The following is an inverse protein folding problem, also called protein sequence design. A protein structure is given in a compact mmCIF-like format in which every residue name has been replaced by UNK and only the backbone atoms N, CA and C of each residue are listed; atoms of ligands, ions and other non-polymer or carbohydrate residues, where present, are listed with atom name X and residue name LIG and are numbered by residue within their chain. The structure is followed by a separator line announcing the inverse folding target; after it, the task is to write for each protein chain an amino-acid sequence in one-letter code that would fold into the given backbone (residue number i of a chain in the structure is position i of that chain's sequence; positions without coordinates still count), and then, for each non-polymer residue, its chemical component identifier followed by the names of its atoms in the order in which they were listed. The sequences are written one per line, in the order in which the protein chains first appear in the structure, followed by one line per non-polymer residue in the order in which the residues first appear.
data_IF_406255996203
#
_entry.id   IF_406255996203
#
_cell.length_a   1.000
_cell.length_b   1.000
_cell.length_c   1.000
_cell.angle_alpha   90.00
_cell.angle_beta   90.00
_cell.angle_gamma   90.00
#
_symmetry.space_group_name_H-M   'P 1'
#
loop_
_entity.id
_entity.type
_entity.pdbx_description
1 polymer ?
#
# COMPACT_ATOMS: atom_id res chain seq x y z
N UNK A 1 -32.15 -3.26 46.69
CA UNK A 1 -31.96 -3.25 45.30
C UNK A 1 -30.79 -1.97 44.73
N UNK A 2 -30.51 -1.02 45.58
CA UNK A 2 -29.79 0.09 45.65
C UNK A 2 -28.29 -0.25 45.24
N UNK A 3 -27.83 -1.32 45.43
CA UNK A 3 -26.47 -1.72 45.28
C UNK A 3 -26.40 -2.16 43.96
N UNK A 4 -27.02 -3.29 43.75
CA UNK A 4 -27.18 -3.59 42.26
C UNK A 4 -26.68 -2.86 41.05
N UNK A 5 -27.43 -1.88 41.52
CA UNK A 5 -27.77 -0.38 40.10
C UNK A 5 -27.03 0.15 40.27
N UNK A 6 -26.21 0.35 41.35
CA UNK A 6 -24.75 1.47 41.33
C UNK A 6 -23.90 0.53 40.78
N UNK A 7 -23.72 -0.96 41.22
CA UNK A 7 -22.54 -1.47 40.92
C UNK A 7 -22.60 -1.75 39.07
N UNK A 8 -24.02 -2.18 38.55
CA UNK A 8 -23.94 -2.04 37.30
C UNK A 8 -24.38 -1.03 36.45
N UNK A 9 -24.17 -0.19 36.93
CA UNK A 9 -24.17 1.61 36.15
C UNK A 9 -22.45 1.91 36.14
N UNK A 10 -21.76 1.60 37.05
CA UNK A 10 -20.20 1.63 37.13
C UNK A 10 -19.69 0.34 35.75
N UNK A 11 -19.82 -0.32 36.28
CA UNK A 11 -19.72 -1.73 35.23
C UNK A 11 -19.88 -0.72 33.79
N UNK A 12 -20.58 -0.48 33.26
CA UNK A 12 -21.26 -0.02 31.82
C UNK A 12 -20.16 1.23 31.94
N UNK A 13 -20.38 2.17 32.53
CA UNK A 13 -19.03 3.16 32.59
C UNK A 13 -18.04 2.65 32.31
N UNK A 14 -16.95 1.74 33.01
CA UNK A 14 -15.55 1.50 32.85
C UNK A 14 -16.01 0.82 31.44
N UNK A 15 -16.96 0.36 31.24
CA UNK A 15 -16.81 -1.11 30.03
C UNK A 15 -16.72 0.01 28.57
N UNK A 16 -17.68 0.98 28.67
CA UNK A 16 -17.46 1.94 27.74
C UNK A 16 -16.64 2.80 27.78
N UNK A 17 -15.96 3.23 28.64
CA UNK A 17 -14.56 3.71 28.68
C UNK A 17 -13.46 3.17 27.99
N UNK A 18 -13.53 1.90 28.76
CA UNK A 18 -12.36 0.30 28.16
C UNK A 18 -12.81 0.82 26.32
N UNK A 19 -13.98 0.59 25.61
CA UNK A 19 -14.07 0.63 24.09
C UNK A 19 -14.08 1.81 23.93
N UNK A 20 -13.90 3.19 23.89
CA UNK A 20 -14.12 4.39 23.49
C UNK A 20 -12.40 4.45 23.10
N UNK A 21 -11.28 3.88 24.76
CA UNK A 21 -9.96 3.70 24.19
C UNK A 21 -9.44 2.44 23.36
N UNK A 22 -10.25 1.36 23.35
CA UNK A 22 -9.46 0.47 22.90
C UNK A 22 -9.31 0.63 21.64
N UNK A 23 -11.15 1.12 21.08
CA UNK A 23 -11.41 1.54 19.73
C UNK A 23 -10.01 2.52 18.79
N UNK A 24 -9.54 3.29 19.39
CA UNK A 24 -8.40 4.10 18.39
C UNK A 24 -7.36 3.11 18.14
N UNK A 25 -6.90 3.18 19.59
CA UNK A 25 -5.66 2.17 19.45
C UNK A 25 -5.81 1.01 19.09
N UNK A 26 -6.56 0.67 18.66
CA UNK A 26 -6.48 -0.83 17.64
C UNK A 26 -6.71 -0.28 16.24
N UNK A 27 -7.28 0.83 16.18
CA UNK A 27 -7.49 1.39 14.67
C UNK A 27 -5.77 1.73 14.51
N UNK A 28 -5.40 2.29 15.12
CA UNK A 28 -3.88 2.64 15.00
C UNK A 28 -2.60 1.59 14.87
N UNK A 29 -2.99 0.95 15.51
CA UNK A 29 -2.43 -0.26 15.09
C UNK A 29 -2.10 -1.77 14.33
N UNK A 30 -3.67 -1.63 13.94
CA UNK A 30 -3.73 -2.34 12.79
C UNK A 30 -3.31 -1.19 11.24
N UNK A 31 -3.57 -0.24 11.48
CA UNK A 31 -3.11 0.74 10.40
C UNK A 31 -1.36 0.51 10.26
N UNK A 32 -0.94 0.26 11.47
CA UNK A 32 0.92 0.36 11.40
C UNK A 32 0.95 -1.15 10.39
N UNK A 33 0.10 -1.68 10.98
CA UNK A 33 0.86 -3.42 10.49
C UNK A 33 0.50 -3.81 8.87
N UNK A 34 -1.05 -3.19 8.64
CA UNK A 34 -1.33 -3.19 6.82
C UNK A 34 -0.16 -2.10 6.51
N UNK A 35 -0.08 -1.03 6.93
CA UNK A 35 1.14 -0.05 6.21
C UNK A 35 2.46 -0.65 5.67
N UNK A 36 2.47 -1.98 7.15
CA UNK A 36 4.14 -2.45 6.93
C UNK A 36 4.25 -3.28 6.08
N UNK A 37 3.06 -4.15 6.23
CA UNK A 37 2.96 -5.28 4.97
C UNK A 37 2.33 -5.30 3.74
N UNK A 38 2.02 -4.52 3.34
CA UNK A 38 2.17 -3.33 2.37
C UNK A 38 3.12 -2.95 1.58
N UNK A 39 4.04 -2.32 2.62
CA UNK A 39 5.77 -1.86 1.90
C UNK A 39 6.51 -3.02 2.00
N UNK A 40 6.79 -4.08 2.83
CA UNK A 40 7.07 -5.27 2.23
C UNK A 40 6.37 -6.07 1.29
N UNK A 41 5.83 -5.76 0.73
CA UNK A 41 4.99 -6.88 -0.43
C UNK A 41 5.53 -5.68 -1.80
N UNK A 42 5.26 -4.82 -1.88
CA UNK A 42 5.94 -3.51 -2.89
C UNK A 42 6.87 -3.99 -3.28
N UNK A 43 8.45 -4.19 -2.08
CA UNK A 43 9.96 -4.46 -2.17
C UNK A 43 9.68 -5.91 -2.75
N UNK A 44 9.26 -6.89 -1.90
CA UNK A 44 8.96 -8.54 -2.62
C UNK A 44 8.69 -8.47 -4.13
N UNK A 45 7.71 -7.22 -4.97
CA UNK A 45 7.18 -7.29 -6.03
C UNK A 45 8.37 -6.66 -7.14
N UNK A 46 9.22 -5.61 -6.34
CA UNK A 46 9.87 -5.29 -7.30
C UNK A 46 11.30 -6.07 -7.12
N UNK A 47 11.74 -6.63 -6.31
CA UNK A 47 12.83 -8.18 -6.45
C UNK A 47 12.23 -9.11 -7.10
N UNK A 48 10.59 -9.63 -7.54
CA UNK A 48 10.12 -10.19 -8.19
C UNK A 48 10.62 -9.55 -10.05
N UNK A 49 10.19 -8.24 -9.83
CA UNK A 49 10.19 -7.76 -11.39
C UNK A 49 12.09 -7.63 -11.51
N UNK A 50 12.47 -7.25 -11.05
CA UNK A 50 14.21 -7.43 -11.30
C UNK A 50 14.45 -8.61 -12.06
N UNK A 51 13.59 -9.90 -11.95
CA UNK A 51 14.14 -11.46 -12.26
C UNK A 51 13.66 -11.33 -13.05
N UNK A 52 12.32 -11.49 -13.70
CA UNK A 52 11.68 -10.86 -15.36
C UNK A 52 12.22 -10.04 -16.19
N UNK A 53 12.39 -8.74 -15.34
CA UNK A 53 13.25 -7.85 -16.63
C UNK A 53 14.40 -8.23 -17.25
N UNK A 54 15.08 -9.16 -16.54
CA UNK A 54 16.47 -9.61 -17.27
C UNK A 54 15.91 -10.55 -18.25
N UNK A 55 14.84 -11.09 -18.55
CA UNK A 55 13.94 -11.88 -19.24
C UNK A 55 13.34 -10.71 -20.62
N UNK A 56 13.02 -9.45 -20.47
CA UNK A 56 12.66 -9.39 -21.41
C UNK A 56 13.56 -8.28 -22.37
N UNK A 57 13.67 -8.85 -23.59
CA UNK A 57 14.31 -8.74 -24.64
C UNK A 57 14.12 -8.47 -25.73
N UNK A 58 12.15 -7.66 -25.88
CA UNK A 58 12.01 -7.09 -26.94
C UNK A 58 11.20 -5.67 -26.25
N UNK A 59 10.87 -4.41 -27.01
CA UNK A 59 10.03 -3.46 -26.81
C UNK A 59 8.59 -3.91 -26.66
N UNK A 60 8.64 -4.77 -27.53
CA UNK A 60 6.99 -5.59 -27.80
C UNK A 60 6.73 -6.11 -26.60
N UNK A 61 7.98 -7.12 -25.81
CA UNK A 61 7.30 -7.82 -24.61
C UNK A 61 6.93 -7.03 -23.30
N UNK A 62 7.81 -5.93 -23.39
CA UNK A 62 7.59 -4.77 -22.26
C UNK A 62 6.76 -4.06 -22.32
N UNK A 63 6.03 -3.60 -23.55
CA UNK A 63 4.45 -3.28 -24.05
C UNK A 63 3.58 -4.34 -23.46
N UNK A 64 3.74 -5.89 -23.73
CA UNK A 64 2.65 -6.87 -23.58
C UNK A 64 2.57 -6.90 -22.10
N UNK A 65 3.41 -6.93 -21.47
CA UNK A 65 3.94 -6.98 -20.01
C UNK A 65 3.14 -5.90 -19.25
N UNK A 66 3.10 -5.00 -19.51
CA UNK A 66 2.40 -3.32 -19.09
C UNK A 66 1.02 -3.60 -18.91
N UNK A 67 0.52 -4.32 -20.67
CA UNK A 67 -0.84 -4.21 -20.92
C UNK A 67 -1.51 -5.31 -19.64
N UNK A 68 -0.74 -6.86 -19.29
CA UNK A 68 -1.13 -7.91 -18.64
C UNK A 68 -1.21 -7.19 -17.24
N UNK A 69 0.13 -6.62 -16.87
CA UNK A 69 -0.34 -6.17 -15.32
C UNK A 69 -0.19 -4.93 -15.30
N UNK A 70 -1.39 -3.89 -15.29
CA UNK A 70 -1.93 -3.10 -14.92
C UNK A 70 -1.15 -2.26 -13.93
N UNK A 71 -1.00 -3.12 -12.56
CA UNK A 71 -0.10 -2.76 -11.55
C UNK A 71 1.26 -1.81 -11.42
N UNK A 72 1.74 -2.20 -12.41
CA UNK A 72 2.96 -1.46 -13.10
C UNK A 72 2.86 -1.11 -14.30
N UNK A 73 3.33 0.53 -13.87
CA UNK A 73 3.88 1.34 -14.70
C UNK A 73 5.30 1.50 -15.14
N UNK A 74 5.37 1.69 -16.58
CA UNK A 74 6.90 1.64 -16.58
C UNK A 74 7.05 3.53 -17.42
N UNK A 75 7.92 3.72 -16.91
CA UNK A 75 8.18 5.30 -17.70
C UNK A 75 9.69 5.64 -17.90
N UNK A 76 9.75 6.33 -19.49
CA UNK A 76 11.68 7.22 -19.21
C UNK A 76 12.30 7.37 -17.98
N UNK A 77 12.84 7.15 -17.63
CA UNK A 77 13.78 8.05 -16.37
C UNK A 77 14.00 9.58 -17.07
N UNK A 78 13.40 10.14 -16.84
CA UNK A 78 14.28 11.85 -16.84
C UNK A 78 15.93 11.88 -16.11
N UNK A 79 15.96 11.23 -15.12
CA UNK A 79 17.16 11.87 -14.05
C UNK A 79 17.34 10.21 -13.40
N UNK A 80 18.66 9.83 -13.71
CA UNK A 80 19.37 8.92 -12.93
C UNK A 80 20.49 9.00 -12.12
N UNK A 81 21.21 8.11 -11.36
CA UNK A 81 20.16 7.16 -10.29
C UNK A 81 18.70 7.62 -10.09
N UNK A 82 17.52 6.99 -10.17
CA UNK A 82 16.08 7.26 -9.82
C UNK A 82 16.44 5.94 -8.37
N UNK A 83 16.49 6.83 -7.10
CA UNK A 83 16.38 6.14 -5.36
C UNK A 83 14.68 5.59 -5.19
N UNK A 84 14.72 4.63 -4.40
CA UNK A 84 13.84 3.50 -4.06
C UNK A 84 12.62 5.27 -3.44
N UNK A 85 11.65 5.26 -3.41
CA UNK A 85 10.41 6.14 -3.32
C UNK A 85 9.20 4.78 -3.19
N UNK A 86 8.45 5.12 -1.53
CA UNK A 86 7.44 4.43 -1.31
C UNK A 86 6.48 5.87 -1.19
N UNK A 87 5.14 6.21 -1.96
CA UNK A 87 4.49 7.18 -1.71
C UNK A 87 2.50 6.66 -1.75
N UNK A 88 1.62 7.39 -0.99
CA UNK A 88 0.68 7.61 -1.41
C UNK A 88 -0.06 8.39 -2.73
N UNK A 89 -0.87 7.68 -3.22
CA UNK A 89 -1.50 8.59 -4.55
C UNK A 89 -3.43 8.19 -4.40
N UNK A 90 -3.61 9.01 -4.36
CA UNK A 90 -5.34 8.69 -4.76
C UNK A 90 -5.79 8.41 -6.30
N UNK A 91 -6.62 7.65 -6.60
CA UNK A 91 -7.27 7.87 -7.56
C UNK A 91 -8.82 7.64 -7.65
N UNK A 92 -9.63 8.11 -8.58
CA UNK A 92 -10.56 8.37 -8.56
C UNK A 92 -11.44 6.91 -8.72
N UNK A 93 -12.01 6.50 -8.44
CA UNK A 93 -12.69 4.96 -9.00
C UNK A 93 -14.23 6.28 -9.30
N UNK A 94 -14.35 6.11 -10.86
CA UNK A 94 -15.94 6.30 -11.43
C UNK A 94 -16.82 5.53 -11.20
N UNK A 95 -16.52 4.13 -11.16
CA UNK A 95 -17.42 2.78 -10.64
C UNK A 95 -18.20 2.84 -9.25
N UNK A 96 -17.25 3.65 -8.40
CA UNK A 96 -18.19 3.75 -6.96
C UNK A 96 -18.51 5.12 -6.57
N UNK A 97 -17.53 5.94 -7.63
CA UNK A 97 -17.66 7.51 -7.29
C UNK A 97 -16.52 8.02 -6.25
N UNK A 98 -15.87 7.79 -5.38
CA UNK A 98 -15.25 7.56 -4.70
C UNK A 98 -13.43 7.59 -5.28
N UNK A 99 -12.74 8.24 -4.40
CA UNK A 99 -11.18 8.20 -4.12
C UNK A 99 -10.62 7.45 -2.82
N UNK A 100 -9.86 6.42 -3.98
CA UNK A 100 -9.62 5.30 -3.49
C UNK A 100 -8.08 5.86 -3.09
N UNK A 101 -7.38 5.59 -2.08
CA UNK A 101 -5.73 5.40 -2.04
C UNK A 101 -5.10 4.50 -1.86
N UNK A 102 -4.08 5.05 -3.01
CA UNK A 102 -2.95 4.01 -3.22
C UNK A 102 -1.86 3.77 -2.99
N UNK A 103 -1.16 2.46 -2.31
CA UNK A 103 0.79 2.85 -2.02
C UNK A 103 1.00 2.45 -3.13
N UNK A 104 2.08 2.82 -3.65
CA UNK A 104 3.35 2.83 -4.80
C UNK A 104 4.60 2.79 -4.41
N UNK A 105 5.41 1.89 -4.64
CA UNK A 105 6.58 2.26 -4.96
C UNK A 105 7.91 2.74 -6.31
N UNK A 106 7.96 3.57 -6.49
CA UNK A 106 8.86 3.83 -7.46
C UNK A 106 10.37 3.58 -7.33
N UNK A 107 11.03 3.32 -8.29
CA UNK A 107 12.24 2.42 -8.78
C UNK A 107 12.25 3.08 -9.61
N UNK A 108 14.02 2.83 -9.64
CA UNK A 108 14.51 2.96 -10.85
C UNK A 108 15.06 1.74 -11.63
N UNK A 109 14.93 1.16 -12.63
CA UNK A 109 15.26 -0.44 -13.78
C UNK A 109 15.86 0.67 -14.49
N UNK A 110 16.48 -0.77 -15.03
CA UNK A 110 17.51 -0.60 -16.02
C UNK A 110 17.30 -2.03 -16.88
N UNK A 111 16.55 -1.66 -18.30
CA UNK A 111 16.52 -2.51 -19.25
C UNK A 111 17.29 -2.36 -20.70
N UNK A 112 17.61 -3.17 -21.25
CA UNK A 112 18.48 -2.87 -22.57
C UNK A 112 19.21 -1.58 -22.88
N UNK A 113 19.94 -1.95 -21.35
CA UNK A 113 20.62 0.08 -21.55
C UNK A 113 20.03 1.25 -21.45
N UNK A 114 18.63 0.63 -21.44
CA UNK A 114 17.53 1.75 -21.60
C UNK A 114 17.27 2.59 -19.38
N UNK A 115 17.03 3.23 -19.00
CA UNK A 115 16.54 3.83 -17.57
C UNK A 115 15.22 4.08 -17.88
N UNK A 116 14.75 3.39 -16.97
CA UNK A 116 13.47 2.99 -16.77
C UNK A 116 12.61 3.87 -15.16
N UNK A 117 11.61 4.12 -14.99
CA UNK A 117 10.92 4.50 -13.69
C UNK A 117 9.86 4.10 -13.47
#
# INVERSE_FOLDING_TARGET
MKLLKRTVKNYILYSTLLLVVSTPLFYIALRQLFVHEMEEELFHHKANFNHIVKKLETEKEIQFFQLINEEFKLSEAKTWPVSDSVYTYTQYDSLEGTSIPFRALRTGIQIQNKNYE
#
